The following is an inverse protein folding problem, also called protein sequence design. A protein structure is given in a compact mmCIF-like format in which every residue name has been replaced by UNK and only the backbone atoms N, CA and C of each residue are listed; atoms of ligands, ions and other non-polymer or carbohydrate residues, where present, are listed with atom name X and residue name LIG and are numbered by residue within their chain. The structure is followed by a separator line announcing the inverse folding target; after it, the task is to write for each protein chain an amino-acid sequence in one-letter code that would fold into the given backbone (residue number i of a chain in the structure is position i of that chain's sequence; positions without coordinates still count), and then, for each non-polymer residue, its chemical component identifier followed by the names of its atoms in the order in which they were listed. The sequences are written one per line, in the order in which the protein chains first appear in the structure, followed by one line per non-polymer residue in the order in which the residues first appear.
data_IF_869806219114
#
_entry.id   IF_869806219114
#
_cell.length_a   1.000
_cell.length_b   1.000
_cell.length_c   1.000
_cell.angle_alpha   90.00
_cell.angle_beta   90.00
_cell.angle_gamma   90.00
#
_symmetry.space_group_name_H-M   'P 1'
#
loop_
_entity.id
_entity.type
_entity.pdbx_description
1 polymer ?
#
# COMPACT_ATOMS: atom_id res chain seq x y z
N UNK A 1 43.07 38.93 23.48
CA UNK A 1 42.10 38.26 22.30
C UNK A 1 40.90 38.29 22.95
N UNK A 2 39.91 38.27 21.89
CA UNK A 2 38.18 37.80 22.36
C UNK A 2 37.89 36.41 22.81
N UNK A 3 36.93 36.27 23.35
CA UNK A 3 35.68 35.85 23.08
C UNK A 3 35.04 34.69 23.55
N UNK A 4 34.56 34.32 24.54
CA UNK A 4 32.61 34.84 24.39
C UNK A 4 32.63 34.22 25.85
N UNK A 5 31.03 34.53 26.10
CA UNK A 5 30.06 34.36 27.34
C UNK A 5 29.09 33.47 26.92
N UNK A 6 28.70 32.68 27.72
CA UNK A 6 27.18 32.33 28.02
C UNK A 6 26.99 31.18 28.55
N UNK A 7 26.76 30.60 29.57
CA UNK A 7 25.36 30.55 30.62
C UNK A 7 24.31 29.89 30.14
N UNK A 8 24.13 28.88 30.78
CA UNK A 8 23.15 28.35 31.67
C UNK A 8 21.89 27.21 30.47
N UNK A 9 21.54 25.86 30.77
CA UNK A 9 20.39 25.54 31.71
C UNK A 9 20.22 24.43 31.74
N UNK A 10 20.59 23.64 32.60
CA UNK A 10 20.20 22.42 33.62
C UNK A 10 19.27 21.98 33.16
N UNK A 11 19.52 20.18 33.37
CA UNK A 11 19.06 18.96 33.50
C UNK A 11 17.84 18.67 33.28
N UNK A 12 17.48 17.93 32.34
CA UNK A 12 16.28 17.14 32.26
C UNK A 12 16.16 15.96 31.37
N UNK A 13 17.26 14.60 31.62
CA UNK A 13 16.91 13.17 31.08
C UNK A 13 15.38 12.80 31.94
N UNK A 14 14.46 11.92 32.10
CA UNK A 14 14.73 10.64 30.94
C UNK A 14 13.29 10.43 29.90
N UNK A 15 14.12 9.49 29.18
CA UNK A 15 13.11 8.55 28.76
C UNK A 15 13.48 7.51 27.72
N UNK A 16 13.94 6.93 28.03
CA UNK A 16 14.39 5.22 27.13
C UNK A 16 14.83 5.45 25.46
N UNK A 17 15.87 5.25 25.24
CA UNK A 17 16.12 3.99 24.16
C UNK A 17 15.22 3.48 23.60
N UNK A 18 15.07 4.24 21.46
CA UNK A 18 14.35 3.52 20.87
C UNK A 18 15.75 2.95 20.48
N UNK A 19 15.92 1.99 20.56
CA UNK A 19 16.33 0.44 19.57
C UNK A 19 16.06 0.86 18.02
N UNK A 20 16.81 1.14 17.51
CA UNK A 20 17.07 1.30 15.97
C UNK A 20 16.82 0.25 15.50
N UNK A 21 15.84 -0.64 15.68
CA UNK A 21 15.66 -1.88 14.63
C UNK A 21 16.36 -1.90 13.51
N UNK A 22 16.73 -2.83 12.93
CA UNK A 22 17.54 -2.97 11.40
C UNK A 22 16.97 -2.43 10.59
N UNK A 23 17.60 -1.43 10.01
CA UNK A 23 17.06 -0.54 9.00
C UNK A 23 17.80 -1.26 7.53
N UNK A 24 16.68 -2.09 7.07
CA UNK A 24 16.49 -2.50 5.84
C UNK A 24 16.51 -1.87 4.69
N UNK A 25 17.57 -2.03 3.98
CA UNK A 25 18.14 -1.23 2.57
C UNK A 25 16.59 -1.42 1.38
N UNK A 26 16.24 -0.22 1.49
CA UNK A 26 15.47 0.15 0.33
C UNK A 26 16.05 0.71 -1.00
N UNK A 27 16.19 -0.43 -1.40
CA UNK A 27 16.85 -0.54 -3.03
C UNK A 27 14.83 -0.95 -3.56
N UNK A 28 14.48 0.42 -4.00
CA UNK A 28 13.64 0.20 -4.69
C UNK A 28 13.50 0.03 -6.44
N UNK A 29 13.65 -1.42 -6.96
CA UNK A 29 13.65 -2.13 -7.68
C UNK A 29 12.03 -2.12 -8.01
N UNK A 30 11.68 -0.86 -9.40
CA UNK A 30 10.16 -1.11 -9.88
C UNK A 30 10.09 -2.65 -10.40
N UNK A 31 8.99 -3.12 -9.86
CA UNK A 31 8.83 -4.27 -9.94
C UNK A 31 7.71 -4.67 -11.00
N UNK A 32 8.49 -5.23 -11.87
CA UNK A 32 7.82 -5.06 -13.31
C UNK A 32 7.36 -7.44 -13.31
N UNK A 33 6.02 -6.73 -13.61
CA UNK A 33 5.22 -8.13 -13.69
C UNK A 33 5.82 -9.27 -14.81
N UNK A 34 6.14 -8.52 -15.70
CA UNK A 34 6.48 -9.43 -17.09
C UNK A 34 7.04 -10.66 -17.25
N UNK A 35 6.85 -11.51 -16.82
CA UNK A 35 8.23 -13.41 -17.02
C UNK A 35 7.44 -13.89 -15.94
N UNK A 36 6.38 -14.54 -15.18
CA UNK A 36 6.52 -15.42 -14.25
C UNK A 36 7.08 -15.32 -12.86
N UNK A 37 7.49 -13.78 -12.60
CA UNK A 37 7.93 -13.23 -11.41
C UNK A 37 6.64 -13.47 -10.36
N UNK A 38 6.68 -13.25 -8.82
CA UNK A 38 5.95 -12.93 -8.00
C UNK A 38 6.59 -11.78 -7.54
N UNK A 39 6.12 -10.97 -6.60
CA UNK A 39 5.44 -9.91 -5.92
C UNK A 39 5.58 -9.79 -4.61
N UNK A 40 6.12 -9.50 -3.89
CA UNK A 40 5.57 -9.22 -2.10
C UNK A 40 4.76 -8.19 -2.01
N UNK A 41 3.64 -8.26 -1.41
CA UNK A 41 2.54 -6.84 -1.61
C UNK A 41 2.74 -6.75 -0.08
N UNK A 42 3.14 -5.49 0.28
CA UNK A 42 3.10 -5.27 2.05
C UNK A 42 1.86 -4.13 2.05
N UNK A 43 1.21 -3.67 1.03
CA UNK A 43 0.27 -2.59 1.73
C UNK A 43 -0.60 -2.62 0.03
N UNK A 44 -1.97 -2.31 0.21
CA UNK A 44 -2.49 -2.37 -1.33
C UNK A 44 -3.18 -0.44 -0.90
N UNK A 45 -3.46 0.06 -2.38
CA UNK A 45 -3.90 1.08 -1.88
C UNK A 45 -5.01 1.28 -3.20
N UNK A 46 -5.97 1.90 -2.90
CA UNK A 46 -7.19 1.91 -3.89
C UNK A 46 -6.84 3.09 -4.46
N UNK A 47 -7.28 3.65 -5.75
CA UNK A 47 -8.08 5.10 -5.85
C UNK A 47 -9.24 5.46 -6.66
N UNK A 48 -9.52 5.81 -6.75
CA UNK A 48 -11.18 6.07 -7.44
C UNK A 48 -12.16 5.26 -6.52
N UNK A 49 -12.42 4.75 -5.55
CA UNK A 49 -13.19 4.07 -4.65
C UNK A 49 -14.52 5.57 -3.81
N UNK A 50 -14.90 5.69 -4.37
CA UNK A 50 -15.89 6.70 -3.21
C UNK A 50 -17.12 5.99 -3.20
N UNK A 51 -17.87 5.12 -3.72
CA UNK A 51 -19.28 4.53 -3.40
C UNK A 51 -18.69 3.46 -2.28
N UNK A 52 -17.55 2.62 -2.10
CA UNK A 52 -17.20 1.93 -1.10
C UNK A 52 -15.85 2.33 -0.49
N UNK A 53 -16.26 2.13 1.22
CA UNK A 53 -15.23 2.60 1.91
C UNK A 53 -13.74 1.89 1.65
N UNK A 54 -12.36 2.60 1.67
CA UNK A 54 -11.45 2.05 1.46
C UNK A 54 -10.88 0.65 2.67
N UNK A 55 -11.51 1.03 4.16
CA UNK A 55 -11.54 -0.35 5.56
C UNK A 55 -12.11 -1.47 4.57
N UNK A 56 -13.52 -1.17 3.43
CA UNK A 56 -13.91 -2.97 3.17
C UNK A 56 -13.16 -3.44 1.89
N UNK A 57 -12.59 -2.52 1.10
CA UNK A 57 -11.47 -2.96 0.21
C UNK A 57 -10.36 -3.38 0.68
N UNK A 58 -9.72 -3.42 1.91
CA UNK A 58 -8.57 -3.89 2.56
C UNK A 58 -9.15 -4.47 3.22
N UNK A 59 -10.17 -4.89 3.94
CA UNK A 59 -10.59 -6.40 4.50
C UNK A 59 -10.94 -7.64 3.08
N UNK A 60 -11.29 -6.92 2.26
CA UNK A 60 -11.27 -7.84 1.09
C UNK A 60 -9.99 -8.47 0.30
N UNK A 61 -8.85 -7.35 0.04
CA UNK A 61 -7.41 -7.77 -0.27
C UNK A 61 -6.60 -8.22 0.82
N UNK A 62 -7.02 -8.38 2.45
CA UNK A 62 -5.94 -8.52 3.67
C UNK A 62 -5.52 -10.22 3.03
N UNK A 63 -6.07 -10.89 2.46
CA UNK A 63 -5.65 -12.35 2.57
C UNK A 63 -4.20 -12.26 1.59
N UNK A 64 -3.75 -11.05 0.71
CA UNK A 64 -3.24 -10.72 -0.22
C UNK A 64 -1.61 -10.08 0.68
N UNK A 65 -1.89 -9.58 1.37
CA UNK A 65 -1.01 -8.85 1.89
C UNK A 65 0.20 -10.03 2.52
N UNK A 66 1.55 -9.17 2.65
CA UNK A 66 2.69 -10.10 3.37
C UNK A 66 3.20 -11.52 2.69
N UNK A 67 2.60 -11.73 1.45
CA UNK A 67 3.20 -12.82 0.47
C UNK A 67 3.54 -13.03 -1.06
N UNK A 68 4.08 -13.35 -1.64
CA UNK A 68 4.11 -13.67 -3.30
C UNK A 68 2.72 -13.05 -3.87
N UNK A 69 2.57 -12.82 -4.64
CA UNK A 69 1.77 -12.54 -5.27
C UNK A 69 2.12 -12.48 -7.01
N UNK A 70 0.96 -13.26 -7.53
CA UNK A 70 1.60 -13.86 -9.24
C UNK A 70 0.46 -12.59 -9.99
N UNK A 71 0.74 -13.12 -10.75
CA UNK A 71 -0.03 -12.39 -12.11
C UNK A 71 -1.39 -13.20 -12.15
N UNK A 72 -1.69 -14.29 -11.72
CA UNK A 72 -2.92 -15.21 -11.99
C UNK A 72 -3.50 -14.77 -10.19
N UNK A 73 -2.74 -14.51 -9.17
CA UNK A 73 -3.09 -13.16 -7.95
C UNK A 73 -3.98 -12.31 -8.64
N UNK A 74 -2.99 -11.70 -9.12
CA UNK A 74 -3.79 -10.20 -9.55
C UNK A 74 -4.49 -9.94 -10.45
N UNK A 75 -5.52 -10.98 -10.86
CA UNK A 75 -6.34 -10.90 -12.07
C UNK A 75 -7.59 -11.80 -10.79
N UNK A 76 -7.37 -12.37 -9.98
CA UNK A 76 -8.14 -12.83 -9.00
C UNK A 76 -8.39 -11.80 -7.79
N UNK A 77 -7.81 -11.01 -7.66
CA UNK A 77 -7.64 -9.66 -6.76
C UNK A 77 -8.97 -8.68 -7.63
N UNK A 78 -8.45 -8.13 -8.93
CA UNK A 78 -8.97 -7.59 -9.91
C UNK A 78 -10.61 -8.19 -9.80
N UNK A 79 -10.73 -9.19 -10.23
CA UNK A 79 -12.51 -9.98 -10.34
C UNK A 79 -13.27 -9.90 -9.03
N UNK A 80 -12.51 -9.66 -8.24
CA UNK A 80 -13.07 -10.40 -6.30
C UNK A 80 -13.50 -8.66 -6.49
N UNK A 81 -13.05 -7.51 -6.52
CA UNK A 81 -12.92 -6.26 -6.32
C UNK A 81 -14.46 -5.97 -7.21
N UNK A 82 -14.24 -6.14 -8.32
CA UNK A 82 -15.16 -5.93 -9.50
C UNK A 82 -16.67 -6.90 -9.12
N UNK A 83 -17.04 -8.09 -8.19
CA UNK A 83 -17.74 -8.97 -8.13
C UNK A 83 -18.15 -7.78 -6.88
N UNK A 84 -17.26 -7.97 -5.63
CA UNK A 84 -18.06 -6.84 -4.75
C UNK A 84 -18.70 -5.88 -4.98
N UNK A 85 -18.08 -4.87 -6.29
CA UNK A 85 -18.55 -3.87 -6.96
C UNK A 85 -20.30 -3.73 -7.19
N UNK A 86 -20.15 -5.12 -8.30
CA UNK A 86 -21.31 -5.61 -8.82
C UNK A 86 -22.42 -5.83 -7.78
N UNK A 87 -22.26 -6.54 -6.96
CA UNK A 87 -22.72 -6.74 -5.48
C UNK A 87 -23.29 -5.93 -4.81
N UNK A 88 -22.78 -4.57 -4.86
CA UNK A 88 -23.40 -3.74 -4.06
C UNK A 88 -24.38 -2.54 -5.49
N UNK A 89 -24.90 -2.96 -6.62
CA UNK A 89 -25.44 -2.24 -7.36
C UNK A 89 -24.84 -1.64 -8.42
N UNK A 90 -23.40 -1.84 -8.66
CA UNK A 90 -22.32 -1.28 -9.28
C UNK A 90 -21.84 -2.21 -10.49
N UNK A 91 -22.75 -2.43 -11.78
CA UNK A 91 -22.56 -3.05 -12.82
C UNK A 91 -21.59 -2.44 -13.51
N UNK A 92 -21.46 -1.04 -13.53
CA UNK A 92 -20.25 -0.55 -14.73
C UNK A 92 -19.24 -0.48 -13.53
N UNK A 93 -18.42 -1.06 -13.51
CA UNK A 93 -17.06 -1.08 -12.66
C UNK A 93 -15.98 -1.50 -13.82
N UNK A 94 -14.99 -0.64 -13.60
CA UNK A 94 -13.84 -1.27 -14.12
C UNK A 94 -12.41 -1.20 -12.98
N UNK A 95 -12.02 -2.53 -12.27
CA UNK A 95 -10.48 -2.34 -11.74
C UNK A 95 -9.28 -2.66 -12.95
N UNK A 96 -8.55 -2.00 -12.73
CA UNK A 96 -7.08 -1.76 -13.11
C UNK A 96 -5.80 -1.55 -12.21
N UNK A 97 -4.86 -2.61 -12.41
CA UNK A 97 -3.80 -2.58 -11.09
C UNK A 97 -2.77 -2.77 -12.19
N UNK A 98 -2.14 -1.52 -12.31
CA UNK A 98 -0.25 -1.45 -13.02
C UNK A 98 0.56 -2.11 -13.09
N UNK A 99 0.90 -3.14 -14.18
CA UNK A 99 2.05 -3.46 -13.96
C UNK A 99 3.29 -3.20 -13.36
N UNK A 100 3.59 -2.08 -13.43
CA UNK A 100 4.53 -1.04 -12.19
C UNK A 100 3.73 -1.41 -11.08
N UNK A 101 4.59 -1.58 -10.08
CA UNK A 101 4.31 -1.69 -8.66
C UNK A 101 5.95 -1.17 -7.95
N UNK A 102 5.65 -0.06 -6.60
CA UNK A 102 6.70 -0.10 -6.25
C UNK A 102 6.57 0.37 -4.62
N UNK A 103 7.79 -0.27 -4.33
CA UNK A 103 8.48 -0.69 -3.26
C UNK A 103 7.11 -1.66 -2.56
N UNK A 104 6.86 -2.61 -2.93
CA UNK A 104 5.24 -3.25 -2.26
C UNK A 104 4.55 -2.84 -2.29
N UNK A 105 3.96 -2.11 -2.41
CA UNK A 105 2.58 -1.51 -2.78
C UNK A 105 1.92 -1.92 -3.53
N UNK A 106 0.39 -2.47 -3.84
CA UNK A 106 -0.38 -2.56 -4.45
C UNK A 106 -1.34 -1.34 -5.43
N UNK A 107 -0.98 -0.85 -6.45
CA UNK A 107 -1.79 0.26 -6.41
C UNK A 107 -2.80 -0.56 -7.20
N UNK A 108 -4.29 -0.05 -6.75
CA UNK A 108 -5.45 -0.31 -7.90
C UNK A 108 -6.39 0.49 -8.08
N UNK A 109 -6.37 0.88 -9.29
CA UNK A 109 -7.04 1.85 -9.63
C UNK A 109 -8.84 1.30 -9.87
N UNK A 110 -9.49 1.98 -9.25
CA UNK A 110 -11.45 1.44 -9.69
C UNK A 110 -11.93 3.03 -10.22
N UNK A 111 -12.38 2.50 -11.76
CA UNK A 111 -13.11 3.37 -12.27
C UNK A 111 -14.79 2.86 -12.01
N UNK A 112 -15.42 3.74 -11.12
CA UNK A 112 -16.84 3.37 -10.08
C UNK A 112 -18.29 3.96 -11.81
N UNK A 113 -18.43 3.35 -12.16
CA UNK A 113 -19.80 3.80 -12.77
C UNK A 113 -20.56 4.48 -12.30
N UNK A 114 -22.05 4.02 -12.71
CA UNK A 114 -23.28 4.62 -11.72
C UNK A 114 -23.99 3.58 -11.23
N UNK A 115 -24.44 3.35 -10.01
CA UNK A 115 -25.01 2.51 -9.21
C UNK A 115 -26.83 2.03 -10.39
N UNK A 116 -26.78 1.03 -10.46
CA UNK A 116 -28.31 0.46 -10.98
C UNK A 116 -29.47 0.38 -9.94
#
# INVERSE_FOLDING_TARGET
MLGILAVIIIHSAPFDEVAEGPKMPQKNKELSLKGGRTIVVNKVQFIGNKAISTKQLQQLTSPYLNRPISETDLTEIQERIERFYKSKGYDQVKVNIPSKQKGGVLTVDIEEGKKS
#
